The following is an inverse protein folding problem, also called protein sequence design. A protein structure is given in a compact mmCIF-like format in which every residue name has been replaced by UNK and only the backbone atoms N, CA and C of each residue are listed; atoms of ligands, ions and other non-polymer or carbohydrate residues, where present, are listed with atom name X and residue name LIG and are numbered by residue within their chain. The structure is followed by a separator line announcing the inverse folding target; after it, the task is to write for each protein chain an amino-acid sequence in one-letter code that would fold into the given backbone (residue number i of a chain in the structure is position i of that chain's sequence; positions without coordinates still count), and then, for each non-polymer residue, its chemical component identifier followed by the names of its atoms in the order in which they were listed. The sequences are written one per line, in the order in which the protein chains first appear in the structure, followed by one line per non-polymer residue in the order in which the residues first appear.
data_IF_467628200560
#
_entry.id   IF_467628200560
#
_cell.length_a   1.000
_cell.length_b   1.000
_cell.length_c   1.000
_cell.angle_alpha   90.00
_cell.angle_beta   90.00
_cell.angle_gamma   90.00
#
_symmetry.space_group_name_H-M   'P 1'
#
loop_
_entity.id
_entity.type
_entity.pdbx_description
1 polymer ?
#
# COMPACT_ATOMS: atom_id res chain seq x y z
N UNK A 1 62.33 -1.21 -11.22
CA UNK A 1 61.80 -2.00 -12.25
C UNK A 1 61.17 -3.25 -11.18
N UNK A 2 59.67 -3.30 -10.60
CA UNK A 2 59.26 -4.25 -10.04
C UNK A 2 59.49 -5.66 -10.27
N UNK A 3 59.90 -6.50 -9.53
CA UNK A 3 59.89 -7.88 -10.35
C UNK A 3 58.55 -8.88 -9.54
N UNK A 4 57.68 -8.89 -10.25
CA UNK A 4 56.12 -10.53 -10.36
C UNK A 4 56.76 -11.77 -10.04
N UNK A 5 57.06 -12.23 -8.80
CA UNK A 5 57.16 -13.55 -8.70
C UNK A 5 55.92 -14.22 -9.43
N UNK A 6 56.42 -15.26 -10.54
CA UNK A 6 55.23 -15.99 -11.02
C UNK A 6 54.53 -17.34 -9.90
N UNK A 7 53.58 -17.99 -10.01
CA UNK A 7 53.27 -18.46 -9.33
C UNK A 7 52.33 -20.17 -10.69
N UNK A 8 53.04 -21.24 -10.27
CA UNK A 8 52.05 -22.47 -11.20
C UNK A 8 51.32 -23.11 -10.53
N UNK A 9 50.24 -23.19 -10.61
CA UNK A 9 49.24 -24.41 -10.01
C UNK A 9 48.02 -23.42 -10.50
N UNK A 10 46.59 -23.85 -10.01
CA UNK A 10 45.28 -23.15 -9.82
C UNK A 10 45.32 -22.37 -9.02
N UNK A 11 44.95 -20.96 -9.34
CA UNK A 11 44.71 -19.75 -8.52
C UNK A 11 43.14 -20.06 -7.83
N UNK A 12 43.42 -20.52 -6.37
CA UNK A 12 42.21 -20.59 -5.21
C UNK A 12 42.10 -19.48 -4.65
N UNK A 13 40.85 -19.10 -4.17
CA UNK A 13 39.88 -18.20 -2.97
C UNK A 13 40.98 -17.68 -2.39
N UNK A 14 41.61 -19.09 -1.72
CA UNK A 14 43.04 -18.55 -0.39
C UNK A 14 43.89 -17.88 -0.65
N UNK A 15 44.48 -17.54 -2.18
CA UNK A 15 45.37 -16.61 -2.40
C UNK A 15 45.49 -15.59 -2.82
N UNK A 16 44.21 -14.82 -2.85
CA UNK A 16 43.90 -13.12 -3.09
C UNK A 16 44.81 -12.47 -2.09
N UNK A 17 45.68 -11.75 -2.91
CA UNK A 17 46.22 -10.33 -1.57
C UNK A 17 44.85 -9.82 -0.77
N UNK A 18 44.38 -9.83 0.41
CA UNK A 18 44.15 -9.62 1.49
C UNK A 18 43.14 -8.13 1.43
N UNK A 19 41.87 -7.85 0.91
CA UNK A 19 41.36 -6.62 0.23
C UNK A 19 41.12 -6.81 -0.82
N UNK A 20 41.44 -7.85 -2.14
CA UNK A 20 41.59 -7.01 -3.72
C UNK A 20 39.77 -7.29 -4.10
N UNK A 21 38.92 -8.45 -3.26
CA UNK A 21 38.08 -8.48 -3.16
C UNK A 21 36.77 -7.77 -2.93
N UNK A 22 36.25 -6.76 -4.16
CA UNK A 22 35.52 -5.60 -3.24
C UNK A 22 33.97 -6.70 -3.13
N UNK A 23 34.07 -6.48 -1.94
CA UNK A 23 33.09 -6.93 -0.60
C UNK A 23 31.88 -6.43 -0.76
N UNK A 24 30.96 -6.34 -0.80
CA UNK A 24 29.67 -5.59 -0.52
C UNK A 24 29.42 -4.80 0.39
N UNK A 25 30.09 -3.77 0.36
CA UNK A 25 29.61 -2.39 1.45
C UNK A 25 27.98 -2.81 2.26
N UNK A 26 26.95 -2.83 1.71
CA UNK A 26 25.67 -3.43 2.19
C UNK A 26 25.22 -4.25 2.79
N UNK A 27 25.77 -5.29 2.63
CA UNK A 27 25.84 -6.71 3.45
C UNK A 27 26.69 -6.27 4.66
N UNK A 28 28.06 -5.63 5.02
CA UNK A 28 28.91 -5.76 5.74
C UNK A 28 28.26 -4.66 6.69
N UNK A 29 27.26 -3.59 6.47
CA UNK A 29 26.48 -3.30 7.29
C UNK A 29 24.96 -3.94 8.49
N UNK A 30 24.86 -5.39 7.75
CA UNK A 30 24.10 -6.23 8.82
C UNK A 30 25.05 -6.72 9.67
N UNK A 31 26.35 -7.26 8.98
CA UNK A 31 27.48 -7.63 10.10
C UNK A 31 28.16 -7.05 10.46
N UNK A 32 28.22 -5.84 10.97
CA UNK A 32 28.82 -4.64 11.71
C UNK A 32 27.80 -4.70 12.56
N UNK A 33 26.70 -4.19 12.37
CA UNK A 33 25.36 -3.60 13.22
C UNK A 33 23.90 -4.54 13.07
N UNK A 34 24.59 -5.39 13.42
CA UNK A 34 22.73 -6.44 14.09
C UNK A 34 21.94 -6.31 14.53
N UNK A 35 21.66 -5.47 14.95
CA UNK A 35 20.71 -4.24 15.84
C UNK A 35 21.14 -3.55 15.67
N UNK A 36 21.28 -2.81 14.36
CA UNK A 36 21.97 -1.42 13.91
C UNK A 36 20.36 -0.23 13.68
N UNK A 37 20.98 0.77 12.94
CA UNK A 37 19.44 1.68 12.84
C UNK A 37 19.41 1.89 11.51
N UNK A 38 20.00 0.80 10.54
CA UNK A 38 19.50 1.01 9.20
C UNK A 38 19.59 -0.61 8.65
N UNK A 39 18.14 -1.48 9.43
CA UNK A 39 17.86 -2.94 9.12
C UNK A 39 17.11 -2.48 7.64
N UNK A 40 16.78 -1.76 7.05
CA UNK A 40 15.93 -1.82 5.49
C UNK A 40 17.26 -1.61 4.68
N UNK A 41 17.76 -0.42 4.68
CA UNK A 41 19.16 -0.51 4.07
C UNK A 41 20.28 -1.67 4.11
N UNK A 42 19.94 -2.72 5.10
CA UNK A 42 20.93 -3.78 4.97
C UNK A 42 19.77 -4.65 3.86
N UNK A 43 18.58 -4.77 4.35
CA UNK A 43 17.48 -5.97 3.66
C UNK A 43 17.40 -5.29 2.21
N UNK A 44 17.85 -4.57 1.66
CA UNK A 44 18.11 -4.01 0.56
C UNK A 44 19.07 -4.28 -0.45
N UNK A 45 20.05 -4.82 -0.02
CA UNK A 45 21.29 -5.48 -0.42
C UNK A 45 20.97 -6.96 -1.03
N UNK A 46 20.22 -7.69 -0.28
CA UNK A 46 19.71 -9.18 -0.57
C UNK A 46 18.19 -9.12 -1.63
N UNK A 47 17.34 -7.78 -1.98
CA UNK A 47 16.36 -7.76 -2.77
C UNK A 47 17.75 -7.67 -4.39
N UNK A 48 16.32 -7.84 -5.39
CA UNK A 48 17.04 -7.66 -6.61
C UNK A 48 17.42 -6.49 -7.53
N UNK A 49 18.40 -5.97 -7.68
CA UNK A 49 18.37 -4.31 -8.39
C UNK A 49 18.41 -4.65 -10.08
N UNK A 50 17.81 -3.46 -10.52
CA UNK A 50 17.95 -3.35 -11.42
C UNK A 50 17.96 -1.44 -12.07
N UNK A 51 18.26 -1.36 -12.61
CA UNK A 51 18.63 -0.04 -13.34
C UNK A 51 17.71 0.74 -13.39
N UNK A 52 17.83 1.60 -13.29
CA UNK A 52 16.56 2.81 -14.02
C UNK A 52 17.16 3.77 -15.11
N UNK A 53 16.66 3.88 -15.82
CA UNK A 53 16.87 5.02 -17.34
C UNK A 53 16.60 5.97 -17.37
N UNK A 54 15.32 6.40 -16.26
CA UNK A 54 14.86 7.73 -15.99
C UNK A 54 14.94 8.09 -14.59
N UNK A 55 14.77 9.19 -14.37
CA UNK A 55 14.42 9.94 -12.70
C UNK A 55 13.37 9.68 -12.04
N UNK A 56 12.50 9.01 -12.65
CA UNK A 56 11.06 8.75 -12.14
C UNK A 56 11.13 6.99 -12.08
N UNK A 57 10.98 6.17 -10.84
CA UNK A 57 10.89 5.12 -11.00
C UNK A 57 9.29 5.19 -11.11
N UNK A 58 8.73 4.32 -12.23
CA UNK A 58 7.45 3.99 -12.08
C UNK A 58 6.99 2.78 -12.64
N UNK A 59 5.63 2.30 -11.88
CA UNK A 59 5.25 0.84 -12.37
C UNK A 59 4.04 1.05 -11.92
N UNK A 60 3.54 0.19 -12.94
CA UNK A 60 1.93 -0.13 -13.31
C UNK A 60 1.38 -1.35 -13.23
N UNK A 61 0.51 -1.57 -12.04
CA UNK A 61 -0.49 -2.80 -10.91
C UNK A 61 -1.78 -2.28 -11.83
N UNK A 62 -2.01 -3.32 -12.53
CA UNK A 62 -3.44 -3.57 -12.46
C UNK A 62 -4.02 -5.19 -11.38
N UNK A 63 -4.73 -4.40 -10.54
CA UNK A 63 -5.61 -4.94 -9.32
C UNK A 63 -7.15 -5.38 -10.22
N UNK A 64 -7.68 -6.42 -9.69
CA UNK A 64 -9.05 -6.68 -9.84
C UNK A 64 -9.85 -5.25 -9.33
N UNK A 65 -10.68 -5.17 -9.89
CA UNK A 65 -12.21 -4.61 -9.19
C UNK A 65 -12.75 -5.49 -8.04
N UNK A 66 -13.19 -4.31 -7.45
CA UNK A 66 -14.46 -5.15 -6.03
C UNK A 66 -15.45 -5.32 -7.58
N UNK A 67 -16.28 -6.52 -6.81
CA UNK A 67 -17.50 -7.00 -7.81
C UNK A 67 -19.05 -7.00 -6.64
N UNK A 68 -18.80 -5.26 -6.44
CA UNK A 68 -19.75 -5.20 -5.19
C UNK A 68 -19.82 -3.62 -4.76
N UNK A 69 -20.66 -2.81 -3.93
CA UNK A 69 -20.58 -1.35 -3.94
C UNK A 69 -21.50 -0.91 -3.30
N UNK A 70 -21.66 -0.03 -2.40
CA UNK A 70 -22.78 0.78 -1.70
C UNK A 70 -23.41 1.54 -2.54
N UNK A 71 -24.98 1.04 -1.62
CA UNK A 71 -26.37 1.80 -2.26
C UNK A 71 -26.14 2.75 -1.85
N UNK A 72 -26.50 4.38 -1.80
CA UNK A 72 -26.39 5.66 -1.50
C UNK A 72 -28.22 5.12 -1.34
N UNK A 73 -28.82 5.72 -2.20
CA UNK A 73 -30.29 5.32 -2.17
C UNK A 73 -30.97 4.27 -2.91
N UNK A 74 -32.43 4.10 -2.84
CA UNK A 74 -33.09 3.39 -3.94
C UNK A 74 -34.24 4.25 -4.19
N UNK A 75 -34.60 4.21 -5.35
CA UNK A 75 -35.65 5.03 -5.79
C UNK A 75 -36.27 3.81 -6.66
N UNK A 76 -37.80 4.71 -6.78
CA UNK A 76 -39.35 3.45 -7.61
C UNK A 76 -39.40 4.07 -8.72
N UNK A 77 -39.00 5.13 -9.28
CA UNK A 77 -38.30 6.10 -10.66
C UNK A 77 -37.25 6.47 -11.19
N UNK A 78 -37.44 6.42 -12.59
CA UNK A 78 -36.04 6.87 -13.24
C UNK A 78 -35.73 8.04 -13.21
N UNK A 79 -36.70 9.41 -12.67
CA UNK A 79 -35.78 10.20 -12.14
C UNK A 79 -35.34 10.68 -11.15
N UNK A 80 -35.39 9.36 -9.74
CA UNK A 80 -34.55 9.51 -9.05
C UNK A 80 -35.37 10.26 -7.85
N UNK A 81 -36.90 11.00 -7.87
CA UNK A 81 -37.38 12.06 -7.21
C UNK A 81 -38.15 11.53 -6.08
N UNK A 82 -38.76 10.16 -6.24
CA UNK A 82 -39.38 9.26 -5.18
C UNK A 82 -38.37 8.25 -4.56
N UNK A 83 -37.70 8.32 -3.33
CA UNK A 83 -36.92 7.37 -2.37
C UNK A 83 -38.52 6.96 -1.56
N UNK A 84 -39.60 6.71 -1.84
CA UNK A 84 -40.23 6.03 -0.80
C UNK A 84 -40.59 4.76 -1.85
N UNK A 85 -39.88 3.73 -1.32
CA UNK A 85 -40.27 2.56 -1.87
C UNK A 85 -40.86 1.54 -0.98
N UNK A 86 -41.48 0.81 -1.53
CA UNK A 86 -42.21 -0.68 -1.20
C UNK A 86 -41.64 -1.76 -0.34
N UNK A 87 -41.36 -1.81 0.94
CA UNK A 87 -40.22 -3.04 1.59
C UNK A 87 -41.10 -4.02 1.09
N UNK A 88 -42.60 -4.29 0.53
CA UNK A 88 -42.94 -5.63 -0.36
C UNK A 88 -42.98 -5.64 -1.46
N UNK A 89 -42.59 -5.28 -2.33
CA UNK A 89 -42.22 -5.23 -3.80
C UNK A 89 -42.31 -6.40 -4.34
N UNK A 90 -43.02 -7.11 -5.52
CA UNK A 90 -43.51 -8.02 -5.90
C UNK A 90 -42.33 -8.26 -6.44
N UNK A 91 -42.03 -9.63 -7.34
CA UNK A 91 -41.48 -10.47 -8.45
C UNK A 91 -41.68 -9.58 -9.58
N UNK A 92 -40.11 -9.20 -10.35
CA UNK A 92 -40.37 -8.45 -11.82
C UNK A 92 -41.03 -7.08 -11.55
N UNK A 93 -40.99 -6.11 -10.18
CA UNK A 93 -40.51 -5.07 -9.92
C UNK A 93 -39.66 -4.19 -10.32
N UNK A 94 -38.92 -2.83 -10.70
CA UNK A 94 -38.05 -2.79 -11.31
C UNK A 94 -37.73 -1.22 -10.36
N UNK A 95 -36.37 -1.75 -9.40
CA UNK A 95 -35.72 -0.25 -8.91
C UNK A 95 -34.78 -0.11 -9.17
N UNK A 96 -34.09 1.67 -8.70
CA UNK A 96 -33.63 2.50 -9.20
C UNK A 96 -32.55 2.58 -8.35
N UNK A 97 -31.52 1.55 -8.03
CA UNK A 97 -30.55 1.67 -7.34
C UNK A 97 -29.74 2.94 -7.38
N UNK A 98 -29.30 3.95 -6.59
CA UNK A 98 -28.32 4.61 -7.02
C UNK A 98 -27.21 4.75 -6.32
N UNK A 99 -26.00 5.14 -6.87
CA UNK A 99 -24.49 4.82 -6.74
C UNK A 99 -23.82 5.30 -6.89
N UNK A 100 -22.18 5.81 -6.52
CA UNK A 100 -21.44 6.57 -7.32
C UNK A 100 -20.93 6.01 -8.43
N UNK A 101 -20.89 7.55 -9.29
CA UNK A 101 -20.20 6.85 -10.48
C UNK A 101 -18.71 6.56 -10.68
N UNK A 102 -17.94 6.70 -9.42
CA UNK A 102 -16.48 7.24 -9.16
C UNK A 102 -15.99 6.25 -8.32
N UNK A 103 -14.88 5.63 -8.44
CA UNK A 103 -14.85 4.22 -7.07
C UNK A 103 -14.03 5.61 -5.90
N UNK A 104 -15.03 5.67 -5.29
CA UNK A 104 -14.45 5.66 -3.81
C UNK A 104 -14.28 4.78 -3.00
N UNK A 105 -12.46 4.86 -3.27
CA UNK A 105 -11.34 3.30 -2.59
C UNK A 105 -12.55 2.21 -1.62
N UNK A 106 -12.75 1.37 -2.58
CA UNK A 106 -12.78 0.49 -1.87
C UNK A 106 -14.66 -0.27 -1.99
N UNK A 107 -15.42 0.72 -3.07
CA UNK A 107 -16.99 0.29 -3.16
C UNK A 107 -16.66 0.47 -4.91
N UNK A 108 -17.26 -0.57 -5.31
CA UNK A 108 -17.77 -0.44 -6.36
C UNK A 108 -18.73 0.65 -7.16
N UNK A 109 -17.91 1.40 -8.77
CA UNK A 109 -19.38 1.73 -9.17
C UNK A 109 -20.01 1.00 -10.33
N UNK A 110 -20.57 2.19 -10.84
CA UNK A 110 -21.95 1.71 -11.50
C UNK A 110 -21.01 1.09 -12.95
N UNK A 111 -19.97 1.97 -13.20
CA UNK A 111 -18.56 1.30 -14.12
C UNK A 111 -18.60 -0.31 -14.22
N UNK A 112 -18.90 -0.87 -12.69
CA UNK A 112 -18.61 -2.40 -13.01
C UNK A 112 -19.88 -3.25 -13.47
N UNK A 113 -20.75 -2.86 -13.34
CA UNK A 113 -22.04 -3.64 -13.75
C UNK A 113 -22.18 -3.58 -15.14
N UNK A 114 -22.66 -4.83 -15.95
CA UNK A 114 -23.61 -4.58 -17.16
C UNK A 114 -25.05 -5.10 -17.39
N UNK A 115 -25.71 -4.73 -18.32
CA UNK A 115 -27.14 -5.56 -18.11
C UNK A 115 -26.65 -6.72 -18.19
N UNK A 116 -27.89 -7.50 -17.91
CA UNK A 116 -27.60 -9.12 -17.32
C UNK A 116 -26.76 -9.23 -16.03
N UNK A 117 -26.28 -9.03 -15.53
CA UNK A 117 -26.01 -8.94 -13.86
C UNK A 117 -26.50 -9.48 -13.07
N UNK A 118 -26.54 -10.44 -12.87
CA UNK A 118 -27.48 -10.87 -11.29
C UNK A 118 -26.87 -10.56 -10.26
N UNK A 119 -27.43 -9.81 -10.03
CA UNK A 119 -27.31 -9.36 -8.35
C UNK A 119 -28.10 -9.40 -7.21
N UNK A 120 -27.21 -9.58 -6.11
CA UNK A 120 -27.38 -8.95 -4.62
C UNK A 120 -27.72 -8.15 -3.81
N UNK A 121 -28.84 -7.74 -3.43
CA UNK A 121 -29.39 -6.44 -2.77
C UNK A 121 -29.10 -6.46 -1.06
N UNK A 122 -27.99 -6.27 -0.52
CA UNK A 122 -28.09 -6.59 0.77
C UNK A 122 -28.17 -5.51 1.93
N UNK A 123 -28.41 -6.02 3.18
CA UNK A 123 -28.21 -5.44 4.22
C UNK A 123 -27.37 -5.27 5.25
N UNK A 124 -26.07 -4.61 5.33
CA UNK A 124 -24.91 -5.19 6.33
C UNK A 124 -25.30 -5.51 7.76
N UNK A 125 -26.49 -4.93 8.07
CA UNK A 125 -26.70 -5.38 9.76
C UNK A 125 -28.04 -6.56 9.95
N UNK A 126 -28.42 -6.90 8.72
CA UNK A 126 -29.53 -7.73 8.74
C UNK A 126 -29.24 -8.98 7.26
N UNK A 127 -29.34 -9.73 7.18
CA UNK A 127 -28.89 -10.85 6.12
C UNK A 127 -30.36 -11.89 5.74
N UNK A 128 -31.07 -11.33 6.39
CA UNK A 128 -32.59 -11.95 6.47
C UNK A 128 -33.43 -10.91 5.47
N UNK A 129 -32.99 -10.07 4.99
CA UNK A 129 -33.51 -9.06 4.32
C UNK A 129 -32.78 -9.21 2.69
N UNK A 130 -31.88 -10.25 2.41
CA UNK A 130 -31.21 -10.14 1.37
C UNK A 130 -32.24 -10.66 -0.25
N UNK A 131 -31.96 -9.95 -1.42
CA UNK A 131 -32.57 -9.87 -2.78
C UNK A 131 -32.20 -9.83 -3.73
N UNK A 132 -32.45 -11.49 -4.57
CA UNK A 132 -32.14 -11.22 -6.16
C UNK A 132 -32.54 -10.41 -6.50
N UNK A 133 -31.83 -9.81 -7.74
CA UNK A 133 -32.30 -9.31 -8.94
C UNK A 133 -31.23 -9.10 -10.01
N UNK A 134 -31.99 -8.77 -11.24
CA UNK A 134 -31.46 -8.27 -12.67
C UNK A 134 -30.79 -7.58 -13.19
N UNK A 135 -29.70 -6.71 -13.66
CA UNK A 135 -29.77 -5.82 -13.88
C UNK A 135 -30.01 -5.35 -15.46
N UNK A 136 -31.31 -4.80 -15.64
CA UNK A 136 -31.94 -4.53 -16.85
C UNK A 136 -31.08 -3.60 -17.17
N UNK A 137 -30.75 -2.22 -16.91
CA UNK A 137 -30.21 -0.93 -17.25
C UNK A 137 -28.95 0.02 -16.42
N UNK A 138 -27.72 0.01 -17.06
CA UNK A 138 -26.98 1.07 -16.36
C UNK A 138 -26.65 2.14 -16.88
N UNK A 139 -26.79 3.19 -15.56
CA UNK A 139 -26.74 4.91 -16.00
C UNK A 139 -25.29 5.11 -15.41
N UNK A 140 -24.53 5.99 -16.25
CA UNK A 140 -23.82 6.64 -15.26
C UNK A 140 -24.09 8.04 -16.01
N UNK A 141 -24.18 8.98 -14.76
CA UNK A 141 -24.86 10.20 -15.10
C UNK A 141 -24.05 10.91 -13.59
N UNK A 142 -23.13 11.39 -13.09
CA UNK A 142 -22.37 11.72 -12.16
C UNK A 142 -22.97 11.24 -10.45
N UNK A 143 -23.23 12.55 -9.68
CA UNK A 143 -23.97 12.33 -8.78
C UNK A 143 -25.19 11.66 -8.95
N UNK A 144 -26.14 11.48 -10.08
CA UNK A 144 -27.35 11.03 -10.13
C UNK A 144 -27.14 9.39 -10.83
N UNK A 145 -25.79 8.75 -10.97
CA UNK A 145 -25.97 7.62 -11.92
C UNK A 145 -26.70 6.11 -10.68
N UNK A 146 -26.96 5.56 -11.61
CA UNK A 146 -28.08 4.34 -10.73
C UNK A 146 -27.68 3.14 -11.58
N UNK A 147 -28.67 1.83 -11.20
CA UNK A 147 -29.04 0.64 -11.94
C UNK A 147 -30.25 0.18 -11.77
N UNK A 148 -30.79 -0.07 -13.00
CA UNK A 148 -32.04 -0.41 -12.44
C UNK A 148 -32.30 -2.02 -12.67
N UNK A 149 -32.58 -2.37 -11.53
CA UNK A 149 -32.56 -3.83 -11.30
C UNK A 149 -34.03 -4.04 -10.62
N UNK A 150 -34.25 -5.39 -11.88
CA UNK A 150 -35.70 -6.06 -11.80
C UNK A 150 -35.61 -7.25 -10.49
N UNK A 151 -36.24 -7.02 -9.94
CA UNK A 151 -36.42 -8.20 -9.07
C UNK A 151 -36.78 -9.68 -9.09
N UNK A 152 -35.93 -10.34 -8.50
CA UNK A 152 -36.58 -12.17 -8.96
C UNK A 152 -37.42 -12.70 -8.09
N UNK A 153 -37.39 -11.76 -6.96
CA UNK A 153 -38.81 -12.67 -5.78
C UNK A 153 -39.38 -11.38 -5.42
N UNK A 154 -40.36 -11.92 -4.27
CA UNK A 154 -41.07 -10.88 -3.36
C UNK A 154 -40.08 -10.47 -2.65
N UNK A 155 -40.36 -9.42 -2.32
CA UNK A 155 -39.05 -8.76 -1.43
C UNK A 155 -39.73 -8.96 0.06
N UNK A 156 -38.90 -9.05 0.85
CA UNK A 156 -38.11 -9.82 2.41
C UNK A 156 -38.46 -8.87 3.72
N UNK A 157 -39.74 -8.74 4.14
CA UNK A 157 -39.64 -8.09 5.47
C UNK A 157 -38.88 -8.20 6.72
N UNK A 158 -38.14 -8.34 7.51
CA UNK A 158 -37.78 -8.72 8.38
C UNK A 158 -38.80 -8.76 9.77
N UNK A 159 -39.06 -9.47 10.71
CA UNK A 159 -39.72 -9.47 11.97
C UNK A 159 -39.32 -7.67 12.20
N UNK A 160 -38.15 -7.19 12.74
CA UNK A 160 -37.50 -6.29 12.96
C UNK A 160 -37.69 -4.63 12.30
N UNK A 161 -39.09 -5.23 10.91
CA UNK A 161 -39.02 -4.03 10.05
C UNK A 161 -38.27 -3.43 9.01
N UNK A 162 -36.71 -3.69 9.09
CA UNK A 162 -36.24 -3.65 8.33
C UNK A 162 -36.70 -4.58 6.61
N UNK A 163 -36.59 -3.62 5.45
CA UNK A 163 -36.84 -3.81 4.18
C UNK A 163 -35.69 -3.61 3.12
N UNK A 164 -36.35 -3.87 2.05
CA UNK A 164 -35.49 -3.37 1.05
C UNK A 164 -35.00 -1.62 1.05
N UNK A 165 -35.68 -0.64 1.77
CA UNK A 165 -35.58 0.46 1.69
C UNK A 165 -34.32 0.74 2.61
N UNK A 166 -33.32 -0.34 3.35
CA UNK A 166 -32.42 -0.40 4.31
C UNK A 166 -31.09 -0.66 3.96
N UNK A 167 -30.94 -1.32 2.42
CA UNK A 167 -30.13 -1.88 1.91
C UNK A 167 -29.05 -0.87 1.55
N UNK A 168 -28.01 -1.20 1.85
CA UNK A 168 -26.99 -0.61 1.92
C UNK A 168 -25.47 -1.12 0.96
N UNK A 169 -25.61 -2.23 0.32
CA UNK A 169 -24.47 -3.11 -0.08
C UNK A 169 -24.90 -3.79 -1.34
N UNK A 170 -24.68 -3.81 -2.55
CA UNK A 170 -25.37 -4.42 -4.20
C UNK A 170 -24.31 -5.84 -4.16
N UNK A 171 -24.17 -6.63 -4.65
CA UNK A 171 -23.20 -7.68 -4.77
C UNK A 171 -23.32 -8.22 -6.37
N UNK A 172 -22.32 -7.92 -7.32
CA UNK A 172 -22.51 -9.26 -8.25
C UNK A 172 -22.51 -10.44 -7.92
N UNK A 173 -23.71 -10.94 -8.43
CA UNK A 173 -23.33 -13.04 -8.03
C UNK A 173 -22.85 -13.71 -9.30
N UNK A 174 -23.57 -13.15 -10.45
CA UNK A 174 -23.31 -13.54 -11.85
C UNK A 174 -23.79 -12.92 -13.04
N UNK A 175 -23.79 -13.23 -13.92
CA UNK A 175 -24.69 -13.27 -15.41
C UNK A 175 -25.63 -13.93 -16.22
N UNK A 176 -26.75 -13.94 -15.77
CA UNK A 176 -28.18 -14.62 -16.94
C UNK A 176 -27.90 -13.67 -18.10
N UNK A 177 -27.74 -14.78 -19.20
CA UNK A 177 -28.30 -14.46 -20.09
C UNK A 177 -29.04 -15.37 -21.09
N UNK A 178 -30.04 -14.72 -21.97
CA UNK A 178 -31.10 -15.55 -22.46
C UNK A 178 -30.48 -16.23 -23.73
N UNK A 179 -31.24 -17.45 -23.97
CA UNK A 179 -30.25 -18.33 -25.30
C UNK A 179 -30.89 -18.03 -26.61
N UNK A 180 -29.89 -17.55 -26.99
CA UNK A 180 -29.86 -17.00 -28.35
C UNK A 180 -29.94 -15.67 -28.73
N UNK A 181 -29.88 -14.72 -27.25
CA UNK A 181 -29.90 -13.32 -27.21
C UNK A 181 -28.10 -12.67 -28.01
N UNK A 182 -28.64 -11.52 -28.09
CA UNK A 182 -27.44 -10.76 -28.68
C UNK A 182 -25.84 -10.69 -27.32
N UNK A 183 -25.02 -10.37 -28.18
CA UNK A 183 -23.63 -10.39 -27.96
C UNK A 183 -23.30 -9.25 -26.69
N UNK A 184 -23.09 -9.52 -25.45
CA UNK A 184 -23.28 -9.20 -24.51
C UNK A 184 -21.73 -7.69 -24.34
N UNK A 185 -22.19 -6.72 -23.55
CA UNK A 185 -20.62 -5.34 -23.93
C UNK A 185 -19.65 -6.10 -22.54
N UNK A 186 -18.24 -5.99 -23.07
CA UNK A 186 -17.40 -6.19 -22.30
C UNK A 186 -16.83 -4.75 -21.58
N UNK A 187 -16.52 -5.30 -19.90
CA UNK A 187 -15.60 -4.68 -19.39
C UNK A 187 -14.29 -5.00 -19.06
N UNK A 188 -13.52 -3.72 -19.42
CA UNK A 188 -12.35 -3.90 -19.58
C UNK A 188 -11.34 -2.96 -18.32
N UNK A 189 -10.24 -3.09 -18.34
CA UNK A 189 -9.43 -2.27 -16.85
C UNK A 189 -8.11 -2.09 -17.37
N UNK A 190 -7.97 -0.11 -17.06
CA UNK A 190 -6.78 0.00 -17.04
C UNK A 190 -5.84 0.00 -15.44
N UNK A 191 -4.30 -0.09 -16.22
CA UNK A 191 -3.70 -0.70 -15.37
C UNK A 191 -3.45 1.23 -14.30
N UNK A 192 -2.99 1.14 -12.63
CA UNK A 192 -2.79 1.92 -12.11
C UNK A 192 -1.38 2.14 -12.08
N UNK A 193 -1.38 3.68 -12.43
CA UNK A 193 0.61 3.96 -12.28
C UNK A 193 0.78 4.23 -11.46
N UNK A 194 1.81 3.82 -10.12
CA UNK A 194 2.52 4.44 -8.90
C UNK A 194 4.17 4.57 -9.63
N UNK A 195 4.46 6.10 -8.78
CA UNK A 195 5.37 6.86 -9.07
C UNK A 195 6.21 7.26 -8.05
N UNK A 196 7.56 7.03 -7.84
CA UNK A 196 8.73 7.26 -7.00
C UNK A 196 9.84 7.92 -7.75
N UNK A 197 10.48 8.90 -7.16
CA UNK A 197 11.42 9.73 -7.82
C UNK A 197 13.04 9.17 -7.23
N UNK A 198 13.97 9.42 -8.18
CA UNK A 198 15.44 9.11 -7.38
C UNK A 198 15.76 10.12 -6.64
N UNK A 199 16.55 10.01 -5.66
CA UNK A 199 17.31 10.54 -4.63
C UNK A 199 18.59 10.38 -4.66
N UNK A 200 19.52 11.65 -4.94
CA UNK A 200 20.83 11.91 -4.45
C UNK A 200 21.50 12.05 -2.97
N UNK A 201 22.36 11.01 -2.74
CA UNK A 201 22.49 10.82 -1.41
C UNK A 201 23.87 11.06 -1.50
N UNK A 202 24.83 12.35 -0.72
CA UNK A 202 26.12 12.83 -0.78
C UNK A 202 26.81 13.27 0.73
N UNK A 203 27.52 12.47 1.07
CA UNK A 203 28.71 13.00 2.22
C UNK A 203 29.72 13.33 1.64
N UNK A 204 30.30 13.89 2.94
CA UNK A 204 31.87 14.64 2.87
C UNK A 204 32.54 14.01 4.09
N UNK A 205 34.24 14.03 3.80
CA UNK A 205 34.68 13.84 4.82
C UNK A 205 36.15 14.63 4.66
N UNK A 206 36.55 15.82 5.71
CA UNK A 206 36.87 16.93 5.74
C UNK A 206 37.83 16.72 6.45
N UNK A 207 39.45 16.12 6.23
CA UNK A 207 40.06 15.95 7.02
C UNK A 207 41.69 16.40 6.82
N UNK A 208 42.05 18.14 7.22
CA UNK A 208 43.41 18.07 7.21
C UNK A 208 44.61 17.45 7.17
N UNK A 209 45.64 17.40 6.30
CA UNK A 209 46.90 16.77 6.83
C UNK A 209 47.71 17.44 7.57
N UNK A 210 47.07 18.17 8.35
CA UNK A 210 47.50 18.79 9.81
C UNK A 210 47.28 17.84 11.07
N UNK A 211 45.75 17.85 11.17
CA UNK A 211 44.78 16.88 11.69
C UNK A 211 44.78 15.65 11.37
N UNK A 212 45.34 14.98 10.37
CA UNK A 212 45.67 13.67 10.17
C UNK A 212 47.20 13.44 11.26
N UNK A 213 48.12 14.21 10.85
CA UNK A 213 49.81 14.54 11.37
C UNK A 213 49.45 14.44 12.88
N UNK A 214 48.50 15.32 13.79
CA UNK A 214 48.91 15.38 14.80
C UNK A 214 48.49 14.14 15.82
N UNK A 215 49.25 13.36 16.58
CA UNK A 215 49.00 12.15 17.61
C UNK A 215 47.43 12.57 18.23
N UNK A 216 46.77 11.73 18.53
CA UNK A 216 45.29 11.77 19.34
C UNK A 216 45.72 11.14 20.54
N UNK A 217 45.04 11.69 21.08
CA UNK A 217 45.58 11.04 22.64
C UNK A 217 44.80 9.41 22.96
N UNK A 218 44.07 8.99 22.15
CA UNK A 218 43.81 7.69 21.78
C UNK A 218 44.83 6.49 21.26
N UNK A 219 45.90 7.17 20.97
CA UNK A 219 47.10 6.67 20.02
C UNK A 219 46.89 5.98 18.76
N UNK A 220 45.66 6.24 18.14
CA UNK A 220 45.63 5.67 16.76
C UNK A 220 46.28 6.69 16.01
N UNK A 221 46.80 5.15 14.60
CA UNK A 221 47.82 5.94 12.92
C UNK A 221 47.05 6.98 12.69
N UNK A 222 47.75 7.93 11.69
CA UNK A 222 47.39 8.55 10.85
C UNK A 222 45.85 7.40 9.71
N UNK A 223 46.23 6.29 9.65
CA UNK A 223 45.51 5.61 8.89
C UNK A 223 44.59 4.93 9.56
N UNK A 224 44.17 4.90 10.97
CA UNK A 224 43.29 4.62 11.81
C UNK A 224 42.05 5.69 11.86
N UNK A 225 42.51 6.64 11.92
CA UNK A 225 41.61 7.88 11.58
C UNK A 225 40.77 8.37 10.46
N UNK A 226 41.23 8.05 9.20
CA UNK A 226 41.31 7.97 8.06
C UNK A 226 40.21 6.63 8.00
N UNK A 227 40.17 5.50 8.61
CA UNK A 227 39.46 4.83 8.99
C UNK A 227 37.80 4.98 9.15
N UNK A 228 38.06 5.45 10.74
CA UNK A 228 37.32 5.77 11.43
C UNK A 228 36.14 6.73 10.80
N UNK A 229 37.18 8.10 10.19
CA UNK A 229 35.54 9.03 9.73
C UNK A 229 35.21 8.61 8.32
N UNK A 230 36.30 7.15 7.52
CA UNK A 230 35.70 6.59 6.61
C UNK A 230 33.88 5.70 7.00
N UNK A 231 34.69 5.33 7.73
CA UNK A 231 33.12 4.30 8.64
C UNK A 231 32.21 5.15 8.94
N UNK A 232 32.46 6.25 10.25
CA UNK A 232 31.53 6.85 10.75
C UNK A 232 30.40 7.65 9.52
N UNK A 233 31.28 8.06 8.30
CA UNK A 233 30.12 8.85 7.05
C UNK A 233 29.30 7.76 6.35
N UNK A 234 30.43 6.30 6.23
CA UNK A 234 29.41 5.35 5.83
C UNK A 234 27.84 4.65 6.49
N UNK A 235 28.42 5.28 7.61
CA UNK A 235 26.88 4.85 8.87
C UNK A 235 26.02 5.92 8.86
N UNK A 236 26.91 7.09 8.64
CA UNK A 236 25.92 8.36 8.60
C UNK A 236 24.65 7.85 7.55
N UNK A 237 25.43 7.76 5.84
CA UNK A 237 24.96 7.80 5.25
C UNK A 237 23.90 6.65 4.92
N UNK A 238 23.55 5.62 5.68
CA UNK A 238 23.36 4.28 5.52
C UNK A 238 21.61 5.06 6.46
N UNK A 239 22.14 5.73 7.80
CA UNK A 239 21.24 6.29 8.67
C UNK A 239 19.94 6.91 7.55
N UNK A 240 21.07 7.89 6.86
CA UNK A 240 20.04 8.78 5.95
C UNK A 240 19.52 8.08 4.84
N UNK A 241 19.62 7.13 4.45
CA UNK A 241 19.02 6.19 3.16
C UNK A 241 17.91 5.54 3.95
N UNK A 242 17.80 5.23 5.21
CA UNK A 242 16.74 4.21 5.88
C UNK A 242 15.90 5.69 5.98
N UNK A 243 16.22 6.58 6.61
CA UNK A 243 15.29 7.45 6.50
C UNK A 243 14.74 7.92 5.67
N UNK A 244 15.10 8.30 4.19
CA UNK A 244 14.90 8.38 3.32
C UNK A 244 13.72 7.60 2.54
N UNK A 245 14.30 6.06 2.51
CA UNK A 245 13.51 5.41 2.62
C UNK A 245 11.89 4.88 3.43
N UNK A 246 11.80 5.53 4.62
CA UNK A 246 10.81 5.31 5.82
C UNK A 246 9.93 6.76 5.45
N UNK A 247 10.36 7.65 5.20
CA UNK A 247 9.56 9.21 5.50
C UNK A 247 10.02 10.06 4.35
N UNK A 248 10.45 9.66 3.27
CA UNK A 248 10.84 10.52 1.95
C UNK A 248 9.22 10.97 1.58
N UNK A 249 9.31 12.82 0.95
CA UNK A 249 8.01 13.42 0.62
C UNK A 249 7.48 13.25 -0.82
N UNK A 250 9.00 12.92 -1.62
CA UNK A 250 8.55 12.85 -2.71
C UNK A 250 8.65 13.80 -4.00
N UNK A 251 8.84 15.21 -3.45
CA UNK A 251 9.24 16.38 -3.99
C UNK A 251 10.35 17.02 -4.59
N UNK A 252 10.09 17.53 -5.80
CA UNK A 252 11.12 18.07 -6.16
C UNK A 252 11.39 19.72 -6.44
N UNK A 253 12.20 20.00 -5.79
CA UNK A 253 12.45 21.64 -5.78
C UNK A 253 14.10 21.98 -6.16
N UNK A 254 14.25 23.31 -6.91
CA UNK A 254 15.19 23.76 -7.29
C UNK A 254 16.08 23.86 -6.12
N UNK A 255 17.33 23.05 -6.37
CA UNK A 255 18.58 23.44 -5.44
C UNK A 255 19.43 25.27 -6.00
N UNK A 256 20.14 25.30 -4.83
CA UNK A 256 20.43 26.69 -4.97
C UNK A 256 21.72 27.01 -6.08
N UNK A 257 22.18 25.37 -6.81
CA UNK A 257 23.10 25.85 -7.76
C UNK A 257 22.25 25.81 -9.04
N UNK A 258 20.70 25.57 -9.13
CA UNK A 258 19.92 26.41 -10.35
C UNK A 258 19.86 24.76 -10.54
N UNK A 259 19.86 23.75 -10.19
CA UNK A 259 19.79 22.09 -10.42
C UNK A 259 18.75 21.28 -10.01
N UNK A 260 17.61 20.81 -10.69
CA UNK A 260 16.27 20.24 -9.85
C UNK A 260 16.83 19.06 -9.12
N UNK A 261 16.88 19.43 -7.72
CA UNK A 261 16.93 18.16 -6.26
C UNK A 261 15.63 17.71 -6.46
N UNK A 262 15.83 16.14 -5.90
CA UNK A 262 14.64 15.64 -6.01
C UNK A 262 14.74 14.70 -4.94
N UNK A 263 13.85 14.09 -4.06
CA UNK A 263 13.63 13.43 -3.51
C UNK A 263 12.94 12.31 -3.79
N UNK A 264 13.22 11.31 -2.34
CA UNK A 264 12.34 10.06 -2.71
C UNK A 264 11.26 9.87 -2.21
N UNK A 265 10.05 9.29 -2.13
CA UNK A 265 8.63 9.12 -1.79
C UNK A 265 9.37 7.63 -1.36
N UNK A 266 8.81 8.17 0.29
CA UNK A 266 9.35 6.97 1.09
C UNK A 266 7.77 6.27 1.74
N UNK A 267 8.13 5.41 2.33
CA UNK A 267 6.62 4.21 2.42
C UNK A 267 5.70 5.07 3.35
N UNK A 268 5.74 5.71 4.21
CA UNK A 268 4.84 6.20 4.97
C UNK A 268 3.86 6.88 3.95
N UNK A 269 4.59 8.22 3.14
CA UNK A 269 3.94 9.14 2.08
C UNK A 269 3.52 7.70 0.69
N UNK A 270 3.90 7.23 0.59
CA UNK A 270 3.21 6.28 -0.79
C UNK A 270 1.89 5.72 -0.10
N UNK A 271 2.48 5.08 1.17
CA UNK A 271 1.02 4.57 2.29
C UNK A 271 0.06 5.41 2.34
N UNK A 272 0.24 6.41 2.62
CA UNK A 272 -1.16 7.60 2.68
C UNK A 272 -1.51 8.16 1.61
N UNK A 273 -0.90 7.73 0.37
CA UNK A 273 -0.89 8.73 -0.66
C UNK A 273 -2.05 7.46 -1.33
N UNK A 274 -1.75 6.36 -1.68
CA UNK A 274 -2.09 5.13 -2.27
C UNK A 274 -3.20 4.20 -1.61
N UNK A 275 -2.85 3.54 0.31
CA UNK A 275 -3.60 3.42 0.44
C UNK A 275 -3.91 3.30 2.05
N UNK A 276 -5.00 4.48 2.45
CA UNK A 276 -4.82 5.44 3.37
C UNK A 276 -6.05 4.26 4.41
N UNK A 277 -6.88 3.96 3.76
CA UNK A 277 -7.24 3.19 4.60
C UNK A 277 -6.62 1.64 5.34
N UNK A 278 -5.76 1.77 5.21
CA UNK A 278 -4.51 0.51 5.76
C UNK A 278 -3.54 1.23 7.15
N UNK A 279 -3.67 2.73 6.94
CA UNK A 279 -3.46 3.43 8.14
C UNK A 279 -4.18 4.15 9.48
N UNK A 280 -3.31 3.48 10.16
CA UNK A 280 -4.34 3.51 11.60
C UNK A 280 -3.15 4.08 12.38
N UNK A 281 -4.18 4.87 13.00
CA UNK A 281 -3.26 5.29 14.40
C UNK A 281 -4.09 5.34 16.11
N UNK A 282 -3.71 4.68 16.94
CA UNK A 282 -4.29 5.00 17.86
C UNK A 282 -4.68 6.08 18.13
N UNK A 283 -4.07 6.67 18.35
CA UNK A 283 -4.07 8.22 19.14
C UNK A 283 -5.39 8.58 18.64
N UNK A 284 -5.53 8.55 17.23
CA UNK A 284 -6.68 9.58 16.33
C UNK A 284 -7.66 8.46 15.96
N UNK A 285 -7.68 7.20 16.60
CA UNK A 285 -8.48 6.68 15.55
C UNK A 285 -10.40 7.03 16.74
N UNK A 286 -11.29 7.06 16.42
CA UNK A 286 -12.67 8.11 17.26
C UNK A 286 -12.82 6.55 18.16
N UNK A 287 -12.87 5.60 17.85
CA UNK A 287 -13.26 4.35 18.40
C UNK A 287 -12.42 4.26 19.87
N UNK A 288 -11.24 4.50 19.64
CA UNK A 288 -10.66 4.53 21.14
C UNK A 288 -10.18 5.72 21.74
N UNK A 289 -10.60 6.88 21.28
CA UNK A 289 -10.58 8.14 22.58
C UNK A 289 -11.14 8.13 23.66
N UNK A 290 -10.17 8.40 24.63
CA UNK A 290 -10.26 8.88 25.99
C UNK A 290 -9.86 7.45 26.61
N UNK A 291 -9.46 5.74 25.66
CA UNK A 291 -9.26 4.65 26.33
C UNK A 291 -7.37 4.53 26.17
N UNK A 292 -7.18 4.75 27.53
CA UNK A 292 -5.56 4.01 27.86
C UNK A 292 -5.17 2.81 27.23
N UNK A 293 -3.79 2.97 26.83
CA UNK A 293 -3.37 1.75 25.55
C UNK A 293 -3.51 0.67 26.48
N UNK A 294 -3.33 0.49 27.74
CA UNK A 294 -4.07 -0.81 28.01
C UNK A 294 -5.31 -1.54 27.83
N UNK A 295 -6.24 -0.66 27.96
CA UNK A 295 -7.18 -0.71 27.71
C UNK A 295 -8.38 -0.69 26.29
N UNK A 296 -7.17 -0.55 25.26
CA UNK A 296 -7.93 -1.01 23.95
C UNK A 296 -7.13 -0.80 23.10
N UNK A 297 -5.15 -1.25 22.78
CA UNK A 297 -4.60 -1.80 22.70
C UNK A 297 -4.52 -2.57 22.13
N UNK A 298 -5.47 -3.99 22.67
CA UNK A 298 -5.38 -5.03 22.06
C UNK A 298 -6.60 -5.44 20.95
N UNK A 299 -7.60 -4.80 21.66
CA UNK A 299 -9.02 -4.69 20.45
C UNK A 299 -8.08 -3.63 18.80
N UNK A 300 -7.27 -2.77 18.94
CA UNK A 300 -7.01 -2.26 18.04
C UNK A 300 -6.16 -3.19 16.90
N UNK A 301 -5.28 -4.10 17.87
CA UNK A 301 -4.29 -4.69 17.28
C UNK A 301 -5.44 -6.11 16.52
N UNK A 302 -5.99 -6.25 17.30
CA UNK A 302 -7.56 -7.19 16.50
C UNK A 302 -8.20 -6.64 15.62
N UNK A 303 -8.79 -5.52 15.30
CA UNK A 303 -9.14 -5.16 14.19
C UNK A 303 -8.15 -4.85 12.80
N UNK A 304 -6.77 -3.70 13.22
CA UNK A 304 -6.08 -3.71 11.97
C UNK A 304 -5.07 -4.42 11.91
N UNK A 305 -4.68 -5.47 12.61
CA UNK A 305 -3.65 -6.97 11.67
C UNK A 305 -4.59 -7.36 10.50
N UNK A 306 -6.05 -8.30 10.87
CA UNK A 306 -6.63 -8.85 9.66
C UNK A 306 -6.50 -8.35 8.29
N UNK A 307 -7.05 -7.00 8.24
CA UNK A 307 -7.29 -6.64 6.76
C UNK A 307 -5.77 -6.61 6.32
N UNK A 308 -4.55 -6.17 6.96
CA UNK A 308 -3.37 -6.22 6.45
C UNK A 308 -2.77 -7.82 6.19
N UNK A 309 -3.10 -8.99 6.59
CA UNK A 309 -3.09 -10.29 6.73
C UNK A 309 -4.01 -10.90 5.12
N UNK A 310 -5.14 -10.48 4.85
CA UNK A 310 -6.42 -11.21 3.91
C UNK A 310 -5.58 -11.14 2.64
N UNK A 311 -4.48 -9.70 2.03
CA UNK A 311 -3.95 -9.74 1.05
C UNK A 311 -2.59 -10.38 1.06
N UNK A 312 -2.08 -11.41 0.49
CA UNK A 312 -0.63 -11.98 0.00
C UNK A 312 -0.31 -13.63 0.51
N UNK A 313 0.27 -13.91 -0.41
CA UNK A 313 0.63 -15.15 -0.57
C UNK A 313 1.31 -15.73 0.47
N UNK A 314 1.69 -15.37 1.94
CA UNK A 314 2.54 -15.62 2.55
C UNK A 314 1.71 -14.90 4.30
N UNK A 315 1.73 -16.19 4.88
CA UNK A 315 0.90 -16.46 6.39
C UNK A 315 1.67 -15.72 7.18
N UNK A 316 3.53 -14.87 7.07
CA UNK A 316 4.16 -14.36 8.03
C UNK A 316 4.75 -12.89 7.22
N UNK A 317 4.73 -11.61 8.36
CA UNK A 317 5.05 -10.25 7.54
C UNK A 317 5.89 -10.07 8.50
N UNK A 318 6.68 -8.78 7.81
CA UNK A 318 7.90 -8.47 8.83
C UNK A 318 7.62 -6.95 9.26
N UNK A 319 7.54 -6.94 10.19
CA UNK A 319 6.73 -5.96 10.94
C UNK A 319 7.85 -4.99 11.41
N UNK A 320 7.99 -3.65 11.08
CA UNK A 320 9.45 -2.90 11.42
C UNK A 320 8.54 -2.00 12.82
N UNK A 321 9.17 -1.76 14.12
CA UNK A 321 8.63 -0.74 15.07
C UNK A 321 9.86 -0.80 15.88
N UNK A 322 9.48 0.72 16.57
CA UNK A 322 10.44 1.20 17.39
C UNK A 322 10.33 0.26 19.21
N UNK A 323 11.31 0.47 19.59
CA UNK A 323 11.59 -0.43 20.74
C UNK A 323 10.64 0.23 22.01
N UNK A 324 10.19 1.49 22.19
CA UNK A 324 9.15 1.45 22.96
C UNK A 324 7.55 1.43 22.51
N UNK A 325 7.71 1.12 20.98
CA UNK A 325 6.17 0.30 20.92
C UNK A 325 6.45 -1.32 20.96
N UNK A 326 7.23 -2.14 20.51
CA UNK A 326 7.68 -3.05 21.10
C UNK A 326 7.22 -3.60 22.36
N UNK A 327 8.24 -2.92 23.54
CA UNK A 327 7.77 -2.81 24.84
C UNK A 327 6.23 -2.77 25.41
N UNK A 328 5.54 -1.73 24.36
CA UNK A 328 4.02 -1.52 24.72
C UNK A 328 3.50 -2.47 24.24
N UNK A 329 3.71 -3.34 23.45
CA UNK A 329 2.88 -4.52 22.60
C UNK A 329 3.04 -6.08 23.72
N UNK A 330 4.47 -5.87 23.98
CA UNK A 330 4.33 -6.79 25.38
C UNK A 330 3.79 -6.66 26.38
N UNK A 331 3.30 -6.05 26.69
CA UNK A 331 2.69 -5.15 28.21
C UNK A 331 0.79 -5.47 27.53
N UNK A 332 0.06 -5.78 26.26
CA UNK A 332 -1.00 -6.23 26.17
C UNK A 332 -1.19 -7.31 26.23
#
# INVERSE_FOLDING_TARGET
MAVTTPFMGLRGTDQYLTDIIPESFREQILWLYPTGRAPLTGLTGKMPSKSLDSTDHNYWVQSLAEQGGAVTDIYDDEALSDNTISNTAAAGYTLFIKMPETQTKGLACVGEFREGHDVAIRYSADSSVDEAGVVTKVVRNGASSYIAVRLLELAAVAASGNGLSDADEVYIMGSANPEGGAAVGSINYNPKKFSTKTQIFKNSINLTKTALAVAARAGLSKEAKLKDARRIVAELHAVEMERAFMFGTGVEEIGDNGQPMRRLTGLFKFLRTYYSAQESSYKYAAAYSGKTWLQGGYDWFESTLPPIFRYGAMNERVGFCGDLAFVNINKL
#
